data_IF_228337047509
#
_entry.id   IF_228337047509
#
_cell.length_a   1.000
_cell.length_b   1.000
_cell.length_c   1.000
_cell.angle_alpha   90.00
_cell.angle_beta   90.00
_cell.angle_gamma   90.00
#
_symmetry.space_group_name_H-M   'P 1'
#
loop_
_entity.id
_entity.type
_entity.pdbx_description
1 polymer ?
#
# COMPACT_ATOMS: atom_id res chain seq x y z
N UNK A 1 -11.98 -15.08 6.89
CA UNK A 1 -11.61 -13.92 7.29
C UNK A 1 -9.91 -13.94 6.87
N UNK A 2 -9.33 -14.71 6.11
CA UNK A 2 -8.07 -14.62 5.03
C UNK A 2 -8.04 -14.75 3.75
N UNK A 3 -8.89 -15.42 3.51
CA UNK A 3 -9.13 -15.25 1.83
C UNK A 3 -9.75 -14.37 1.22
N UNK A 4 -10.67 -13.98 2.45
CA UNK A 4 -11.10 -12.11 1.43
C UNK A 4 -9.93 -10.90 1.55
N UNK A 5 -8.96 -11.09 2.62
CA UNK A 5 -8.02 -10.07 2.63
C UNK A 5 -7.24 -10.10 1.64
N UNK A 6 -6.63 -11.68 0.91
CA UNK A 6 -5.94 -11.99 -0.47
C UNK A 6 -6.53 -11.65 -1.33
N UNK A 7 -7.75 -11.94 -1.63
CA UNK A 7 -8.61 -11.73 -2.74
C UNK A 7 -8.18 -9.64 -2.83
N UNK A 8 -8.93 -9.12 -1.80
CA UNK A 8 -8.84 -7.45 -1.64
C UNK A 8 -7.54 -7.11 -1.98
N UNK A 9 -6.26 -7.36 -1.17
CA UNK A 9 -5.25 -7.31 -1.18
C UNK A 9 -4.53 -7.67 -3.27
N UNK A 10 -5.43 -8.65 -3.44
CA UNK A 10 -4.96 -8.81 -4.93
C UNK A 10 -5.84 -7.76 -6.19
N UNK A 11 -6.78 -7.52 -5.32
CA UNK A 11 -7.83 -6.18 -6.24
C UNK A 11 -6.98 -4.94 -5.87
N UNK A 12 -6.33 -4.81 -5.32
CA UNK A 12 -5.80 -3.51 -4.97
C UNK A 12 -4.38 -3.26 -5.63
N UNK A 13 -3.65 -4.14 -5.91
CA UNK A 13 -2.67 -4.59 -6.87
C UNK A 13 -3.00 -4.26 -8.06
N UNK A 14 -3.32 -4.90 -8.40
CA UNK A 14 -3.89 -5.21 -9.85
C UNK A 14 -4.69 -4.14 -10.90
N UNK A 15 -5.68 -3.04 -9.87
CA UNK A 15 -6.34 -1.65 -10.01
C UNK A 15 -5.18 -0.90 -10.30
N UNK A 16 -4.20 -0.92 -9.40
CA UNK A 16 -3.06 0.12 -9.21
C UNK A 16 -1.94 -0.30 -10.40
N UNK A 17 -1.84 -1.52 -10.87
CA UNK A 17 -0.98 -1.60 -11.73
C UNK A 17 -1.27 -0.83 -13.03
N UNK A 18 -2.72 -0.81 -13.41
CA UNK A 18 -3.44 0.02 -14.40
C UNK A 18 -3.39 1.19 -14.51
N UNK A 19 -2.84 1.48 -13.51
CA UNK A 19 -3.35 3.00 -13.59
C UNK A 19 -4.35 3.68 -12.57
N UNK A 20 -5.15 2.57 -12.34
CA UNK A 20 -6.47 2.99 -11.76
C UNK A 20 -6.28 2.97 -10.23
N UNK A 21 -4.93 3.76 -9.74
CA UNK A 21 -4.85 4.03 -8.48
C UNK A 21 -5.89 3.83 -7.49
N UNK A 22 -6.64 5.19 -7.79
CA UNK A 22 -8.15 5.72 -7.34
C UNK A 22 -9.01 4.31 -6.90
N UNK A 23 -9.05 3.31 -7.73
CA UNK A 23 -10.35 2.17 -7.77
C UNK A 23 -9.40 1.17 -6.48
N UNK A 24 -8.37 1.08 -6.50
CA UNK A 24 -7.22 0.45 -5.73
C UNK A 24 -7.43 0.84 -4.29
N UNK A 25 -7.52 2.68 -4.28
CA UNK A 25 -8.05 2.91 -3.04
C UNK A 25 -9.34 2.70 -2.26
N UNK A 26 -10.51 2.98 -3.49
CA UNK A 26 -11.57 3.10 -3.28
C UNK A 26 -12.19 1.56 -2.33
N UNK A 27 -11.72 0.43 -3.17
CA UNK A 27 -11.42 -1.06 -2.64
C UNK A 27 -10.89 -0.75 -1.29
N UNK A 28 -9.63 -0.43 -0.80
CA UNK A 28 -9.15 -0.57 0.35
C UNK A 28 -9.97 0.84 1.48
N UNK A 29 -10.52 1.84 0.78
CA UNK A 29 -11.28 2.25 1.48
C UNK A 29 -12.55 1.76 2.53
N UNK A 30 -13.45 0.89 1.42
CA UNK A 30 -14.27 0.00 1.57
C UNK A 30 -14.17 -1.03 2.97
N UNK A 31 -12.57 -1.38 3.32
CA UNK A 31 -12.85 -2.74 4.05
C UNK A 31 -13.25 -1.97 5.27
N UNK A 32 -13.78 -2.84 6.13
CA UNK A 32 -14.23 -2.64 7.43
C UNK A 32 -12.76 -2.98 8.44
N UNK A 33 -11.68 -3.62 8.04
CA UNK A 33 -10.72 -3.85 8.42
C UNK A 33 -9.67 -3.64 7.63
N UNK A 34 -8.82 -2.34 7.84
CA UNK A 34 -7.69 -1.91 7.05
C UNK A 34 -6.57 -2.22 8.18
N UNK A 35 -5.79 -3.72 7.98
CA UNK A 35 -4.70 -4.34 8.76
C UNK A 35 -3.46 -3.77 7.86
N UNK A 36 -2.48 -4.78 8.50
CA UNK A 36 -1.20 -4.58 8.04
C UNK A 36 -0.67 -5.25 6.63
N UNK A 37 -1.70 -6.23 6.37
CA UNK A 37 -1.28 -7.11 4.63
C UNK A 37 -2.35 -5.99 3.99
N UNK A 38 -3.55 -5.32 3.83
CA UNK A 38 -3.67 -4.03 3.28
C UNK A 38 -3.30 -2.52 3.01
N UNK A 39 -2.49 -2.24 4.08
CA UNK A 39 -1.93 -0.90 3.88
C UNK A 39 -0.48 -1.53 3.11
N UNK A 40 0.26 -3.06 3.60
CA UNK A 40 1.12 -2.93 2.99
C UNK A 40 0.70 -3.20 1.13
N UNK A 41 0.17 -3.29 0.44
CA UNK A 41 -0.65 -4.25 -0.73
C UNK A 41 -0.69 -2.78 -0.92
N UNK A 42 -1.40 -1.68 -0.72
CA UNK A 42 -1.58 -0.69 -1.14
C UNK A 42 -0.55 0.14 -1.59
N UNK A 43 0.60 0.68 -0.41
CA UNK A 43 2.13 0.84 -0.41
C UNK A 43 2.95 0.44 -1.51
N UNK A 44 2.64 -0.82 -1.64
CA UNK A 44 3.40 -1.48 -2.86
C UNK A 44 3.18 -0.88 -3.67
N UNK A 45 1.68 -1.10 -4.27
CA UNK A 45 1.16 -0.84 -5.21
C UNK A 45 1.60 0.78 -5.50
N UNK A 46 1.65 1.81 -4.46
CA UNK A 46 1.56 3.30 -4.80
C UNK A 46 3.16 3.60 -5.16
N UNK A 47 4.32 2.65 -4.61
CA UNK A 47 5.43 3.05 -4.73
C UNK A 47 5.85 2.32 -6.09
N UNK A 48 5.42 0.86 -6.62
CA UNK A 48 5.68 0.27 -7.81
C UNK A 48 5.14 1.23 -9.12
N UNK A 49 4.07 2.02 -8.82
CA UNK A 49 3.48 2.34 -9.85
C UNK A 49 3.46 4.41 -10.38
N UNK A 50 5.48 4.73 -9.51
CA UNK A 50 5.92 5.17 -10.00
C UNK A 50 5.34 6.49 -9.08
N UNK A 51 4.39 6.66 -8.13
CA UNK A 51 3.88 7.40 -7.11
C UNK A 51 4.79 7.29 -6.00
N UNK A 52 5.90 7.04 -5.85
CA UNK A 52 6.14 6.95 -4.50
C UNK A 52 6.65 7.70 -3.50
N UNK A 53 5.98 9.00 -3.89
CA UNK A 53 5.82 10.30 -2.88
C UNK A 53 4.17 9.93 -2.07
N UNK A 54 3.61 9.18 -2.72
CA UNK A 54 2.15 9.07 -2.31
C UNK A 54 2.13 7.84 -1.28
N UNK A 55 2.81 6.74 -1.93
CA UNK A 55 3.67 5.52 -1.34
C UNK A 55 3.92 5.79 0.32
N UNK A 56 5.12 6.81 0.73
CA UNK A 56 5.39 7.14 1.24
C UNK A 56 4.51 7.42 2.56
N UNK A 57 3.57 8.49 2.02
CA UNK A 57 2.09 9.40 2.64
C UNK A 57 1.50 8.65 3.12
N UNK A 58 0.59 7.36 2.13
CA UNK A 58 0.05 6.16 2.83
C UNK A 58 0.84 5.27 4.16
N UNK A 59 2.52 5.68 4.03
CA UNK A 59 3.05 4.60 5.07
C UNK A 59 2.92 5.64 6.90
N UNK A 60 3.22 7.15 6.21
CA UNK A 60 3.13 7.70 7.86
C UNK A 60 1.46 7.67 8.18
N UNK A 61 0.36 7.69 7.15
CA UNK A 61 -1.13 7.31 7.62
C UNK A 61 -1.34 5.98 7.83
N UNK A 62 -1.09 5.34 7.71
CA UNK A 62 -0.49 3.77 8.39
C UNK A 62 -0.51 3.72 9.68
N UNK A 63 0.85 4.54 10.28
CA UNK A 63 0.94 4.44 11.46
C UNK A 63 0.42 4.97 13.04
N UNK A 64 -0.19 6.48 11.89
CA UNK A 64 -1.16 7.63 12.47
C UNK A 64 -2.19 6.63 13.29
N UNK A 65 -2.88 5.63 12.38
CA UNK A 65 -4.17 4.78 12.64
C UNK A 65 -3.60 3.85 13.65
N UNK A 66 -2.49 3.67 14.11
CA UNK A 66 -2.10 2.62 15.30
C UNK A 66 -1.72 1.59 14.27
N UNK A 67 -1.71 1.29 13.04
CA UNK A 67 -1.47 -0.26 12.29
C UNK A 67 0.34 0.01 12.29
N UNK A 68 0.97 -0.54 12.96
CA UNK A 68 2.13 -0.77 13.32
C UNK A 68 3.30 -1.71 12.25
N UNK A 69 4.01 -1.31 11.62
CA UNK A 69 4.72 -1.82 10.30
C UNK A 69 5.42 -3.13 10.97
N UNK A 70 5.41 -3.89 11.57
CA UNK A 70 5.80 -4.87 12.18
C UNK A 70 6.15 -5.61 10.97
N UNK A 71 5.81 -5.47 10.09
CA UNK A 71 6.08 -6.60 8.44
C UNK A 71 7.55 -5.90 7.89
N UNK A 72 8.56 -6.58 7.80
CA UNK A 72 9.97 -6.26 6.83
C UNK A 72 9.65 -6.37 5.55
N UNK A 73 8.41 -6.94 5.19
CA UNK A 73 8.17 -6.15 3.46
C UNK A 73 7.66 -4.92 3.68
N UNK A 74 6.92 -4.66 4.22
CA UNK A 74 6.16 -2.57 4.54
C UNK A 74 7.70 -2.00 4.89
N UNK A 75 8.32 -2.26 5.28
CA UNK A 75 9.70 -1.48 5.48
C UNK A 75 10.64 -1.59 4.16
N UNK A 76 10.67 -2.88 3.41
CA UNK A 76 11.47 -2.59 2.52
C UNK A 76 11.02 -1.88 1.23
N UNK A 77 9.90 -1.94 1.26
CA UNK A 77 8.94 -1.13 0.04
C UNK A 77 9.28 0.17 0.61
N UNK A 78 8.85 0.56 1.61
CA UNK A 78 9.35 2.22 1.94
C UNK A 78 11.02 2.67 1.66
N UNK A 79 11.81 1.78 2.10
CA UNK A 79 13.24 2.19 1.66
C UNK A 79 13.26 2.13 0.13
N UNK A 80 12.69 1.21 -0.69
CA UNK A 80 12.73 1.20 -2.05
C UNK A 80 12.07 2.30 -2.45
N UNK A 81 10.93 3.05 -2.00
CA UNK A 81 10.52 4.16 -1.97
C UNK A 81 11.06 5.36 -2.07
N UNK A 82 11.82 5.53 -0.93
CA UNK A 82 12.59 6.68 -0.65
C UNK A 82 13.86 6.49 -1.83
N UNK A 83 14.57 5.37 -2.26
CA UNK A 83 15.81 5.41 -3.35
C UNK A 83 15.20 5.86 -4.66
N UNK A 84 13.61 5.75 -4.92
CA UNK A 84 13.57 6.46 -6.12
C UNK A 84 13.18 7.17 -6.24
N UNK A 85 12.84 8.55 -5.41
CA UNK A 85 12.57 9.55 -4.86
C UNK A 85 13.86 10.55 -4.68
N UNK A 86 15.47 9.74 -4.44
CA UNK A 86 16.57 10.21 -4.37
C UNK A 86 17.17 10.34 -5.29
N UNK A 87 16.65 9.59 -6.83
CA UNK A 87 17.97 9.56 -7.67
C UNK A 87 17.28 10.21 -9.27
N UNK A 88 16.29 10.92 -8.78
CA UNK A 88 15.28 12.23 -9.32
C UNK A 88 15.71 13.17 -8.97
#
# INVERSE_FOLDING_TARGET
MGVVILFVSALIGRYTDFGCGEIGKKVFDEMPQRGLVLWTALIRSYVSARSAEEGLRLFVKMREVGVMPHDHVALAIVVSGCSQLGVN
#
